data_IF_142794560242
#
_entry.id   IF_142794560242
#
_cell.length_a   1.000
_cell.length_b   1.000
_cell.length_c   1.000
_cell.angle_alpha   90.00
_cell.angle_beta   90.00
_cell.angle_gamma   90.00
#
_symmetry.space_group_name_H-M   'P 1'
#
loop_
_entity.id
_entity.type
_entity.pdbx_description
1 polymer ?
#
# COMPACT_ATOMS: atom_id res chain seq x y z
N UNK A 1 8.91 23.35 25.37
CA UNK A 1 7.31 23.29 24.35
C UNK A 1 6.61 22.22 24.83
N UNK A 2 5.65 23.01 25.41
CA UNK A 2 4.57 21.78 25.86
C UNK A 2 3.52 22.12 25.03
N UNK A 3 2.91 20.36 24.65
CA UNK A 3 2.23 20.14 23.51
C UNK A 3 0.95 20.46 24.62
N UNK A 4 0.04 21.38 24.26
CA UNK A 4 -1.45 21.61 24.23
C UNK A 4 -2.47 20.09 23.82
N UNK A 5 -2.59 18.91 25.29
CA UNK A 5 -3.82 18.33 24.80
C UNK A 5 -5.28 18.68 24.51
N UNK A 6 -5.52 18.82 23.16
CA UNK A 6 -6.74 19.27 23.00
C UNK A 6 -7.57 18.15 23.17
N UNK A 7 -8.66 18.49 24.61
CA UNK A 7 -9.88 17.30 24.78
C UNK A 7 -10.16 16.99 23.54
N UNK A 8 -10.45 15.43 23.66
CA UNK A 8 -10.69 15.02 22.16
C UNK A 8 -12.04 14.46 23.05
N UNK A 9 -13.17 14.65 22.70
CA UNK A 9 -14.36 13.44 22.96
C UNK A 9 -14.97 12.22 22.07
N UNK A 10 -15.43 11.61 22.81
CA UNK A 10 -15.60 10.21 21.73
C UNK A 10 -16.63 10.46 20.80
N UNK A 11 -16.74 10.53 19.44
CA UNK A 11 -17.44 10.66 18.23
C UNK A 11 -18.67 9.88 18.79
N UNK A 12 -20.07 10.48 18.29
CA UNK A 12 -21.19 9.33 18.36
C UNK A 12 -22.08 9.46 17.11
N UNK A 13 -22.62 8.59 16.66
CA UNK A 13 -23.69 8.82 15.26
C UNK A 13 -22.47 8.63 13.69
N UNK A 14 -21.72 8.54 13.83
CA UNK A 14 -20.46 8.75 12.61
C UNK A 14 -20.73 6.81 11.71
N UNK A 15 -21.47 6.43 11.61
CA UNK A 15 -22.49 5.04 11.20
C UNK A 15 -23.56 4.99 10.57
N UNK A 16 -23.49 4.88 9.18
CA UNK A 16 -22.69 4.95 8.14
C UNK A 16 -21.89 5.85 7.88
N UNK A 17 -20.80 5.38 7.21
CA UNK A 17 -19.42 6.44 6.88
C UNK A 17 -19.97 7.08 5.56
N UNK A 18 -19.40 8.04 4.97
CA UNK A 18 -19.85 8.85 4.11
C UNK A 18 -20.03 7.58 2.51
N UNK A 19 -21.03 7.97 1.51
CA UNK A 19 -20.65 7.11 0.41
C UNK A 19 -19.48 7.68 -0.65
N UNK A 20 -19.36 8.57 -0.52
CA UNK A 20 -17.67 8.69 -1.63
C UNK A 20 -16.60 7.99 -0.75
N UNK A 21 -16.91 7.41 0.42
CA UNK A 21 -15.19 6.94 1.08
C UNK A 21 -15.31 5.26 0.83
N UNK A 22 -16.48 4.76 0.31
CA UNK A 22 -16.86 3.28 -0.02
C UNK A 22 -15.82 3.02 -1.25
N UNK A 23 -15.12 1.63 -0.58
CA UNK A 23 -13.71 1.41 -1.66
C UNK A 23 -14.55 0.40 -2.42
N UNK A 24 -14.68 -0.01 -3.55
CA UNK A 24 -15.09 -1.40 -4.23
C UNK A 24 -14.36 -2.92 -4.20
N UNK A 25 -15.39 -3.51 -4.31
CA UNK A 25 -14.70 -5.20 -4.35
C UNK A 25 -13.79 -5.38 -5.46
N UNK A 26 -13.07 -6.57 -5.17
CA UNK A 26 -12.45 -7.33 -6.42
C UNK A 26 -12.18 -8.29 -5.89
N UNK A 27 -12.60 -9.10 -7.55
CA UNK A 27 -12.42 -10.58 -7.25
C UNK A 27 -10.83 -11.03 -7.68
N UNK A 28 -9.99 -11.83 -6.53
CA UNK A 28 -8.89 -12.39 -7.38
C UNK A 28 -9.05 -14.00 -7.33
N UNK A 29 -8.44 -14.11 -8.86
CA UNK A 29 -8.59 -15.77 -8.97
C UNK A 29 -7.25 -16.55 -8.41
N UNK A 30 -7.37 -16.89 -7.41
CA UNK A 30 -5.71 -17.72 -7.11
C UNK A 30 -5.78 -19.03 -7.66
N UNK A 31 -7.00 -19.75 -8.49
CA UNK A 31 -6.64 -20.30 -9.89
C UNK A 31 -5.87 -20.17 -10.57
N UNK A 32 -5.81 -18.92 -10.89
CA UNK A 32 -5.00 -18.18 -12.13
C UNK A 32 -3.24 -18.55 -11.76
N UNK A 33 -2.50 -18.68 -12.50
CA UNK A 33 -0.95 -18.26 -12.56
C UNK A 33 -0.57 -17.42 -11.74
N UNK A 34 -0.11 -16.79 -10.90
CA UNK A 34 0.10 -15.66 -10.10
C UNK A 34 0.73 -14.46 -10.67
N UNK A 35 1.18 -14.52 -11.86
CA UNK A 35 2.03 -13.69 -13.01
C UNK A 35 0.33 -12.87 -13.30
N UNK A 36 -0.94 -13.65 -13.11
CA UNK A 36 -1.87 -13.29 -14.10
C UNK A 36 -2.65 -12.39 -13.24
N UNK A 37 -2.72 -13.28 -11.83
CA UNK A 37 -3.74 -12.79 -10.86
C UNK A 37 -4.01 -11.27 -10.52
N UNK A 38 -3.16 -10.59 -10.77
CA UNK A 38 -3.46 -9.23 -10.55
C UNK A 38 -3.67 -7.81 -11.60
N UNK A 39 -3.79 -8.72 -12.73
CA UNK A 39 -3.51 -7.86 -13.70
C UNK A 39 -4.55 -7.06 -14.32
N UNK A 40 -5.77 -7.51 -14.16
CA UNK A 40 -6.81 -6.50 -14.06
C UNK A 40 -7.26 -5.37 -13.26
N UNK A 41 -6.95 -5.78 -12.12
CA UNK A 41 -6.83 -4.58 -11.72
C UNK A 41 -5.89 -3.77 -11.27
N UNK A 42 -4.47 -3.93 -11.97
CA UNK A 42 -3.03 -3.20 -12.21
C UNK A 42 -3.63 -2.49 -13.95
N UNK A 43 -4.01 -3.27 -14.15
CA UNK A 43 -4.39 -2.10 -15.43
C UNK A 43 -5.25 -1.18 -15.28
N UNK A 44 -6.25 -1.31 -14.65
CA UNK A 44 -7.42 -0.81 -14.28
C UNK A 44 -6.98 0.93 -13.20
N UNK A 45 -6.23 0.53 -12.55
CA UNK A 45 -5.51 1.39 -11.22
C UNK A 45 -4.64 1.70 -12.39
N UNK A 46 -3.61 1.37 -13.07
CA UNK A 46 -2.07 2.18 -13.80
C UNK A 46 -2.06 3.78 -13.67
N UNK A 47 -3.45 4.40 -13.93
CA UNK A 47 -3.23 5.64 -13.94
C UNK A 47 -2.55 5.99 -12.73
N UNK A 48 -3.10 5.90 -11.56
CA UNK A 48 -3.11 6.20 -10.10
C UNK A 48 -1.71 5.83 -9.43
N UNK A 49 -1.53 4.47 -9.93
CA UNK A 49 -0.19 4.20 -9.47
C UNK A 49 0.79 4.76 -10.10
N UNK A 50 1.10 5.59 -11.30
CA UNK A 50 2.05 6.43 -12.38
C UNK A 50 1.43 7.15 -11.50
N UNK A 51 0.84 7.89 -11.15
CA UNK A 51 0.32 8.98 -10.54
C UNK A 51 1.23 9.31 -9.36
N UNK A 52 0.96 8.26 -8.12
CA UNK A 52 1.44 8.09 -6.68
C UNK A 52 3.57 7.90 -6.86
N UNK A 53 3.66 6.65 -7.80
CA UNK A 53 4.98 7.44 -8.39
C UNK A 53 5.88 8.52 -8.84
N UNK A 54 4.93 9.39 -9.88
CA UNK A 54 5.32 10.37 -10.06
C UNK A 54 5.69 11.55 -8.55
N UNK A 55 4.55 11.60 -7.86
CA UNK A 55 4.51 12.04 -6.36
C UNK A 55 6.34 11.67 -5.73
N UNK A 56 5.98 10.43 -5.90
CA UNK A 56 7.41 9.97 -4.50
C UNK A 56 8.54 10.31 -5.13
N UNK A 57 9.02 10.30 -6.86
CA UNK A 57 10.38 10.54 -7.54
C UNK A 57 10.03 12.23 -7.18
N UNK A 58 9.36 12.99 -7.29
CA UNK A 58 9.36 14.41 -6.91
C UNK A 58 9.63 14.54 -5.55
N UNK A 59 9.14 14.09 -4.37
CA UNK A 59 9.17 14.11 -3.41
C UNK A 59 10.69 13.30 -2.78
N UNK A 60 11.04 12.57 -3.46
CA UNK A 60 12.53 12.19 -2.91
C UNK A 60 13.73 12.42 -4.02
N UNK A 61 13.71 13.43 -4.76
CA UNK A 61 14.71 14.20 -5.77
C UNK A 61 15.65 14.31 -5.90
N UNK A 62 15.25 14.97 -4.09
CA UNK A 62 17.04 15.87 -3.18
C UNK A 62 18.00 14.52 -2.74
N UNK A 63 17.32 13.45 -2.65
CA UNK A 63 18.17 11.90 -2.56
C UNK A 63 19.06 11.49 -3.21
N UNK A 64 20.31 11.24 -2.75
CA UNK A 64 21.18 11.16 -3.40
C UNK A 64 21.66 11.74 -4.93
N UNK A 65 21.45 13.04 -4.77
CA UNK A 65 21.14 13.84 -6.40
C UNK A 65 20.38 13.42 -6.77
N UNK A 66 19.24 13.07 -7.02
CA UNK A 66 17.91 12.80 -7.87
C UNK A 66 18.74 11.02 -8.18
N UNK A 67 19.26 10.17 -8.22
CA UNK A 67 20.26 9.18 -8.60
C UNK A 67 19.22 7.77 -7.58
N UNK A 68 18.79 8.33 -6.95
CA UNK A 68 17.79 7.42 -5.87
C UNK A 68 17.05 6.20 -7.08
N UNK A 69 16.22 6.41 -8.06
CA UNK A 69 15.36 5.69 -8.65
C UNK A 69 16.36 5.08 -9.84
N UNK A 70 17.69 5.46 -9.90
CA UNK A 70 18.84 4.82 -11.15
C UNK A 70 18.96 3.49 -9.78
N UNK A 71 19.05 3.86 -8.69
CA UNK A 71 19.65 2.26 -7.88
C UNK A 71 18.03 1.53 -7.50
N UNK A 72 17.40 2.01 -7.52
CA UNK A 72 16.27 1.47 -7.15
C UNK A 72 15.68 0.67 -8.38
N UNK A 73 16.00 1.43 -9.50
CA UNK A 73 15.86 0.46 -10.53
C UNK A 73 16.89 -1.37 -10.72
N UNK A 74 18.62 -0.97 -10.78
CA UNK A 74 19.41 -1.53 -10.64
C UNK A 74 19.52 -2.75 -9.37
N UNK A 75 19.29 -2.14 -8.57
CA UNK A 75 19.05 -2.98 -7.42
C UNK A 75 17.98 -3.70 -6.74
N UNK A 76 17.04 -3.14 -6.72
CA UNK A 76 15.56 -3.73 -6.36
C UNK A 76 15.02 -5.14 -6.71
N UNK A 77 15.36 -5.14 -7.78
CA UNK A 77 14.65 -6.38 -8.81
C UNK A 77 15.21 -7.69 -8.08
N UNK A 78 16.36 -7.74 -7.73
CA UNK A 78 17.28 -8.89 -7.36
C UNK A 78 16.12 -9.76 -6.09
N UNK A 79 15.68 -8.61 -5.70
CA UNK A 79 14.86 -9.36 -4.47
C UNK A 79 13.82 -10.26 -4.60
N UNK A 80 13.33 -9.85 -5.98
CA UNK A 80 12.09 -10.81 -6.49
C UNK A 80 12.38 -12.10 -6.35
N UNK A 81 13.44 -12.29 -6.88
CA UNK A 81 14.32 -13.59 -6.81
C UNK A 81 14.50 -14.81 -5.22
N UNK A 82 14.11 -14.23 -3.92
CA UNK A 82 14.24 -14.27 -2.60
C UNK A 82 12.89 -14.10 -2.34
N UNK A 83 12.26 -13.83 -2.66
CA UNK A 83 10.72 -13.94 -2.26
C UNK A 83 10.11 -15.37 -2.58
N UNK A 84 9.28 -15.68 -1.37
CA UNK A 84 8.83 -17.04 -1.88
C UNK A 84 7.72 -17.29 -2.39
N UNK A 85 7.59 -18.22 -3.36
CA UNK A 85 6.09 -18.10 -4.28
C UNK A 85 4.76 -18.07 -3.29
N UNK A 86 3.96 -17.38 -4.01
CA UNK A 86 3.94 -16.65 -5.12
C UNK A 86 4.35 -14.99 -5.52
N UNK A 87 4.66 -15.04 -4.65
CA UNK A 87 5.14 -13.32 -4.69
C UNK A 87 6.23 -12.46 -5.14
N UNK A 88 7.38 -13.16 -5.31
CA UNK A 88 8.15 -12.79 -6.85
C UNK A 88 7.17 -12.96 -7.96
N UNK A 89 6.62 -13.75 -8.04
CA UNK A 89 6.28 -13.63 -10.02
C UNK A 89 4.48 -12.91 -10.04
N UNK A 90 4.06 -12.98 -8.77
CA UNK A 90 3.02 -11.45 -8.75
C UNK A 90 3.32 -10.20 -8.95
N UNK A 91 4.64 -10.38 -8.63
CA UNK A 91 5.34 -8.43 -8.66
C UNK A 91 5.87 -8.30 -10.12
N UNK A 92 6.79 -9.45 -11.00
CA UNK A 92 6.60 -9.48 -11.95
C UNK A 92 5.37 -9.51 -13.37
N UNK A 93 3.97 -10.18 -12.63
CA UNK A 93 3.03 -9.99 -13.48
C UNK A 93 2.54 -8.51 -13.51
N UNK A 94 2.97 -7.55 -12.26
CA UNK A 94 2.10 -6.64 -12.43
C UNK A 94 3.23 -5.69 -13.22
N UNK A 95 4.75 -5.77 -12.88
CA UNK A 95 5.35 -5.40 -13.64
C UNK A 95 5.33 -5.20 -15.03
N UNK A 96 4.80 -6.36 -15.88
CA UNK A 96 4.57 -6.70 -16.81
C UNK A 96 3.21 -6.04 -17.53
N UNK A 97 2.14 -6.55 -16.46
CA UNK A 97 0.52 -5.41 -16.56
C UNK A 97 1.26 -3.65 -16.54
N UNK A 98 1.66 -3.07 -16.01
CA UNK A 98 1.49 -2.04 -15.52
C UNK A 98 2.62 -1.39 -17.04
N UNK A 99 3.88 -2.26 -17.24
CA UNK A 99 4.92 -1.16 -17.50
C UNK A 99 5.80 -0.43 -16.54
N UNK A 100 5.64 -0.86 -15.34
CA UNK A 100 6.59 0.01 -14.26
C UNK A 100 7.72 -0.43 -13.90
N UNK A 101 8.64 -0.67 -14.31
CA UNK A 101 10.14 -0.95 -13.96
C UNK A 101 9.56 -1.66 -12.67
N UNK A 102 10.65 -2.74 -12.81
CA UNK A 102 10.25 -4.10 -11.37
C UNK A 102 10.74 -3.68 -10.31
N UNK A 103 11.45 -3.00 -10.13
CA UNK A 103 12.26 -2.59 -8.68
C UNK A 103 11.23 -1.20 -8.45
N UNK A 104 10.91 -0.54 -8.99
CA UNK A 104 9.56 0.29 -8.52
C UNK A 104 8.54 -0.19 -8.09
N UNK A 105 8.00 -1.74 -8.59
CA UNK A 105 6.87 -2.51 -8.47
C UNK A 105 6.98 -3.13 -6.60
N UNK A 106 8.66 -3.84 -6.76
CA UNK A 106 9.06 -4.13 -5.46
C UNK A 106 8.76 -2.77 -4.19
N UNK A 107 9.98 -1.83 -4.56
CA UNK A 107 9.78 -0.67 -4.16
C UNK A 107 8.31 0.02 -3.17
N UNK A 108 6.87 -0.37 -3.84
CA UNK A 108 5.99 -0.10 -3.67
C UNK A 108 5.59 -1.06 -2.15
N UNK A 109 5.74 -2.47 -2.46
CA UNK A 109 5.40 -3.40 -1.40
C UNK A 109 6.19 -2.81 -0.29
N UNK A 110 7.95 -2.29 -0.50
CA UNK A 110 8.68 -2.02 0.77
C UNK A 110 8.09 -0.97 1.21
N UNK A 111 7.37 0.11 0.69
CA UNK A 111 6.84 1.01 1.81
C UNK A 111 5.97 0.81 3.03
N UNK A 112 5.29 -0.22 2.55
CA UNK A 112 3.71 -0.85 3.85
C UNK A 112 4.54 -1.29 4.47
N UNK A 113 5.83 -2.22 5.05
CA UNK A 113 6.49 -2.14 5.92
C UNK A 113 7.75 -1.22 6.51
N UNK A 114 7.08 0.17 6.09
CA UNK A 114 8.14 1.47 6.44
C UNK A 114 7.54 2.46 7.18
N UNK A 115 6.48 2.81 6.53
CA UNK A 115 5.68 4.29 6.53
C UNK A 115 4.40 3.64 6.71
N UNK A 116 4.18 2.89 7.31
CA UNK A 116 2.92 2.74 8.02
C UNK A 116 2.43 3.09 9.45
N UNK A 117 0.88 3.28 10.37
CA UNK A 117 1.08 3.27 11.18
C UNK A 117 -0.33 2.67 11.41
N UNK A 118 -1.08 2.42 12.52
CA UNK A 118 -1.89 2.05 12.62
C UNK A 118 -3.23 2.07 14.12
N UNK A 119 -3.96 2.11 14.18
CA UNK A 119 -4.98 1.78 15.51
C UNK A 119 -5.82 0.51 15.20
N UNK A 120 -4.83 -0.44 16.19
CA UNK A 120 -6.29 -1.98 16.11
C UNK A 120 -7.28 -2.15 17.42
N UNK A 121 -8.39 -2.90 16.87
CA UNK A 121 -8.99 -2.91 18.38
C UNK A 121 -9.89 -4.23 17.93
N UNK A 122 -9.65 -5.45 18.85
CA UNK A 122 -10.42 -6.61 19.04
C UNK A 122 -10.87 -6.59 20.05
N UNK A 123 -12.56 -6.55 19.81
CA UNK A 123 -13.64 -6.46 21.30
C UNK A 123 -14.05 -7.78 21.56
N UNK A 124 -14.94 -8.37 22.17
CA UNK A 124 -15.58 -9.32 22.48
C UNK A 124 -16.86 -9.41 23.09
N UNK A 125 -18.00 -9.56 22.63
CA UNK A 125 -19.33 -9.03 23.20
C UNK A 125 -19.52 -10.26 24.21
N UNK A 126 -20.71 -9.43 25.29
CA UNK A 126 -21.16 -10.98 26.43
C UNK A 126 -21.70 -12.60 26.06
N UNK A 127 -21.76 -12.64 24.74
CA UNK A 127 -22.15 -13.66 24.07
C UNK A 127 -21.31 -14.38 23.21
N UNK A 128 -19.77 -13.77 23.49
CA UNK A 128 -18.53 -14.59 22.84
C UNK A 128 -18.58 -14.18 21.33
N UNK A 129 -19.35 -13.03 20.92
CA UNK A 129 -19.26 -12.58 19.26
C UNK A 129 -17.91 -12.09 19.53
N UNK A 130 -16.96 -12.04 18.22
CA UNK A 130 -15.86 -10.92 18.52
C UNK A 130 -15.87 -9.99 17.25
N UNK A 131 -15.63 -8.54 17.40
CA UNK A 131 -15.66 -7.68 16.38
C UNK A 131 -14.06 -7.38 16.41
N UNK A 132 -13.34 -7.03 14.99
CA UNK A 132 -11.90 -6.87 14.89
C UNK A 132 -11.72 -5.52 13.91
N UNK A 133 -11.72 -4.40 14.74
CA UNK A 133 -11.84 -2.87 13.19
C UNK A 133 -10.41 -2.71 13.47
N UNK A 134 -9.91 -1.94 12.58
CA UNK A 134 -8.32 -1.16 12.56
C UNK A 134 -8.77 0.25 11.60
N UNK A 135 -7.82 1.01 12.18
CA UNK A 135 -7.49 2.33 11.08
C UNK A 135 -6.11 1.46 10.24
N UNK A 136 -5.62 2.65 9.01
CA UNK A 136 -4.22 2.41 8.36
C UNK A 136 -4.20 3.19 7.74
N UNK A 137 -3.51 4.37 8.61
CA UNK A 137 -2.39 5.42 8.07
C UNK A 137 -1.18 5.19 7.71
N UNK A 138 -0.78 6.25 6.48
CA UNK A 138 -0.05 6.19 5.96
C UNK A 138 0.83 7.35 6.06
N UNK A 139 1.94 7.37 5.57
CA UNK A 139 2.91 8.48 5.26
C UNK A 139 3.67 9.36 6.29
N UNK A 140 3.94 8.38 7.46
CA UNK A 140 4.83 8.63 8.80
C UNK A 140 6.12 9.69 7.57
N UNK A 141 5.82 10.46 8.17
CA UNK A 141 7.33 11.43 8.02
C UNK A 141 7.20 12.03 5.83
N UNK A 142 5.84 11.24 5.26
CA UNK A 142 5.88 12.10 3.96
C UNK A 142 5.10 13.41 3.36
N UNK A 143 5.14 13.92 4.54
CA UNK A 143 4.77 15.70 4.79
C UNK A 143 5.51 16.70 5.87
#
# INVERSE_FOLDING_TARGET
MCFEVEETKCETGAYPGPIKDKVDDVVINLDLEPEERWKEITVKMKPQLLNLLQEIKNFTNFVLNGKLFDYINEYLPAIVTTLPDPYGRELKGISAATGIPLGEVVLYNIFYEVFTVCTSIVAETPKGELYHARNLDFGLFLG
#
